data_IF_691225151961
#
_entry.id   IF_691225151961
#
_cell.length_a   1.000
_cell.length_b   1.000
_cell.length_c   1.000
_cell.angle_alpha   90.00
_cell.angle_beta   90.00
_cell.angle_gamma   90.00
#
_symmetry.space_group_name_H-M   'P 1'
#
loop_
_entity.id
_entity.type
_entity.pdbx_description
1 polymer ?
#
# COMPACT_ATOMS: atom_id res chain seq x y z
N UNK A 1 -8.68 3.44 -18.58
CA UNK A 1 -8.14 4.18 -19.17
C UNK A 1 -7.86 5.71 -17.82
N UNK A 2 -9.41 6.26 -18.00
CA UNK A 2 -9.59 7.94 -17.25
C UNK A 2 -8.81 7.52 -16.08
N UNK A 3 -9.43 6.90 -15.13
CA UNK A 3 -9.01 6.67 -13.30
C UNK A 3 -7.49 6.43 -13.70
N UNK A 4 -6.76 6.08 -14.45
CA UNK A 4 -5.31 5.74 -14.17
C UNK A 4 -4.78 7.26 -14.25
N UNK A 5 -4.98 7.58 -15.93
CA UNK A 5 -4.72 9.51 -15.91
C UNK A 5 -4.89 10.27 -14.46
N UNK A 6 -6.21 10.36 -13.77
CA UNK A 6 -6.48 11.35 -13.03
C UNK A 6 -6.04 10.97 -11.89
N UNK A 7 -5.57 9.58 -10.95
CA UNK A 7 -4.61 8.97 -10.37
C UNK A 7 -3.24 9.80 -10.44
N UNK A 8 -2.53 9.58 -11.54
CA UNK A 8 -1.07 9.63 -12.32
C UNK A 8 -1.08 11.48 -11.46
N UNK A 9 -2.63 12.14 -12.02
CA UNK A 9 -1.91 14.13 -12.48
C UNK A 9 -1.89 13.93 -10.65
N UNK A 10 -2.84 13.51 -10.02
CA UNK A 10 -3.34 14.13 -8.79
C UNK A 10 -1.65 13.39 -7.74
N UNK A 11 -1.26 12.72 -8.28
CA UNK A 11 -0.33 12.22 -7.45
C UNK A 11 0.92 13.35 -7.57
N UNK A 12 0.90 13.91 -8.86
CA UNK A 12 2.07 14.91 -9.36
C UNK A 12 1.43 15.98 -8.98
N UNK A 13 0.40 16.92 -8.89
CA UNK A 13 -0.34 17.84 -8.48
C UNK A 13 -0.21 17.55 -6.71
N UNK A 14 -0.09 16.82 -6.10
CA UNK A 14 -0.03 16.58 -4.34
C UNK A 14 1.20 16.89 -4.12
N UNK A 15 2.21 16.23 -5.15
CA UNK A 15 3.39 15.85 -3.94
C UNK A 15 4.02 17.38 -4.47
N UNK A 16 3.89 18.18 -5.37
CA UNK A 16 4.44 19.83 -5.92
C UNK A 16 3.83 20.50 -4.44
N UNK A 17 2.36 19.93 -4.25
CA UNK A 17 1.90 21.12 -3.24
C UNK A 17 2.68 20.66 -1.57
N UNK A 18 2.47 19.40 -1.94
CA UNK A 18 3.30 19.39 -0.45
C UNK A 18 5.10 19.13 -0.22
N UNK A 19 5.44 19.34 -0.90
CA UNK A 19 6.67 20.24 -1.37
C UNK A 19 6.73 21.33 -0.84
N UNK A 20 6.07 22.31 -1.85
CA UNK A 20 5.62 23.58 -1.29
C UNK A 20 5.54 24.12 -0.16
N UNK A 21 4.51 23.24 0.59
CA UNK A 21 3.87 23.52 2.33
C UNK A 21 5.50 22.89 3.04
N UNK A 22 5.86 21.91 3.06
CA UNK A 22 7.29 21.56 3.75
C UNK A 22 8.24 22.45 3.56
N UNK A 23 8.36 22.81 2.74
CA UNK A 23 9.54 23.85 2.26
C UNK A 23 9.52 25.26 2.68
N UNK A 24 8.38 25.51 2.73
CA UNK A 24 7.77 26.65 3.40
C UNK A 24 7.33 26.40 5.17
N UNK A 25 7.77 25.49 6.12
CA UNK A 25 6.93 25.54 7.21
C UNK A 25 8.47 24.72 8.02
N UNK A 26 8.73 23.58 7.87
CA UNK A 26 9.36 22.52 8.79
C UNK A 26 10.53 22.24 7.99
N UNK A 27 11.06 22.29 6.61
CA UNK A 27 12.24 22.15 6.32
C UNK A 27 13.17 23.10 5.58
N UNK A 28 12.79 24.57 6.30
CA UNK A 28 13.42 26.09 6.35
C UNK A 28 15.12 25.89 6.47
N UNK A 29 15.76 25.92 5.62
CA UNK A 29 17.46 25.60 5.07
C UNK A 29 17.98 26.29 4.23
N UNK A 30 19.00 26.41 4.49
CA UNK A 30 19.83 26.92 3.35
C UNK A 30 19.75 26.11 1.78
N UNK A 31 19.78 26.55 0.66
CA UNK A 31 20.00 25.64 -0.40
C UNK A 31 21.34 24.55 0.12
N UNK A 32 21.57 23.45 -0.04
CA UNK A 32 22.49 23.25 -0.38
C UNK A 32 23.19 22.95 -1.98
N UNK A 33 24.34 23.62 -2.03
CA UNK A 33 24.67 23.84 -3.56
C UNK A 33 24.61 22.23 -3.70
N UNK A 34 24.03 21.72 -4.86
CA UNK A 34 24.15 20.38 -5.69
C UNK A 34 25.11 20.48 -6.63
N UNK A 35 26.61 20.31 -6.08
CA UNK A 35 27.65 19.97 -7.31
C UNK A 35 27.98 18.66 -7.84
N UNK A 36 26.60 19.07 -9.03
CA UNK A 36 26.52 17.57 -9.81
C UNK A 36 27.79 17.85 -10.61
N UNK A 37 28.46 17.17 -10.08
CA UNK A 37 29.89 16.89 -10.71
C UNK A 37 29.80 15.77 -11.49
N UNK A 38 29.58 15.75 -12.97
CA UNK A 38 29.14 15.29 -13.85
C UNK A 38 30.05 13.60 -13.92
N UNK A 39 29.93 12.33 -13.13
CA UNK A 39 30.91 11.35 -13.25
C UNK A 39 31.14 11.41 -14.68
N UNK A 40 32.53 10.77 -14.78
CA UNK A 40 32.95 9.90 -16.34
C UNK A 40 31.70 8.85 -16.87
N UNK A 41 30.63 9.45 -17.88
CA UNK A 41 30.16 8.25 -18.40
C UNK A 41 30.88 7.41 -18.65
N UNK A 42 30.91 6.34 -18.13
CA UNK A 42 31.67 5.03 -18.53
C UNK A 42 30.29 3.65 -19.29
N UNK A 43 30.51 3.17 -20.55
CA UNK A 43 29.52 2.23 -20.73
C UNK A 43 29.74 1.17 -20.10
N UNK A 44 28.63 0.42 -19.53
CA UNK A 44 28.91 -0.85 -18.77
C UNK A 44 28.95 -2.24 -19.64
N UNK A 45 29.70 -2.52 -19.28
CA UNK A 45 30.11 -4.08 -20.05
C UNK A 45 28.84 -5.03 -19.94
N UNK A 46 28.58 -5.50 -21.26
CA UNK A 46 27.57 -6.47 -21.36
C UNK A 46 27.24 -7.37 -20.47
N UNK A 47 28.54 -7.97 -20.25
CA UNK A 47 28.25 -9.29 -19.31
C UNK A 47 28.15 -8.90 -17.84
N UNK A 48 29.15 -8.23 -17.55
CA UNK A 48 28.39 -7.78 -16.39
C UNK A 48 27.25 -7.40 -15.60
N UNK A 49 26.62 -6.25 -16.64
CA UNK A 49 25.37 -5.86 -16.88
C UNK A 49 24.19 -6.84 -15.97
N UNK A 50 24.51 -7.85 -17.54
CA UNK A 50 23.62 -9.38 -17.28
C UNK A 50 23.70 -9.93 -15.75
N UNK A 51 24.41 -10.53 -15.62
CA UNK A 51 25.31 -10.94 -14.56
C UNK A 51 24.82 -9.90 -13.34
N UNK A 52 25.08 -9.17 -13.27
CA UNK A 52 24.25 -8.17 -11.94
C UNK A 52 22.77 -7.98 -12.02
N UNK A 53 22.40 -7.86 -12.96
CA UNK A 53 20.77 -8.04 -13.23
C UNK A 53 20.25 -9.44 -12.69
N UNK A 54 20.87 -10.40 -13.08
CA UNK A 54 20.45 -11.88 -12.90
C UNK A 54 20.44 -12.29 -11.29
N UNK A 55 21.54 -11.51 -10.71
CA UNK A 55 21.85 -11.52 -9.47
C UNK A 55 21.18 -10.70 -8.62
N UNK A 56 20.48 -9.71 -9.46
CA UNK A 56 19.49 -8.31 -8.35
C UNK A 56 18.03 -9.41 -8.69
N UNK A 57 17.34 -9.71 -10.08
CA UNK A 57 16.45 -10.37 -9.70
C UNK A 57 16.26 -11.63 -8.79
N UNK A 58 17.26 -12.58 -8.80
CA UNK A 58 17.22 -13.67 -8.04
C UNK A 58 17.43 -13.30 -6.28
N UNK A 59 18.15 -12.26 -6.50
CA UNK A 59 17.78 -11.74 -5.12
C UNK A 59 16.77 -10.98 -4.37
N UNK A 60 15.81 -10.07 -5.52
CA UNK A 60 14.59 -9.75 -5.30
C UNK A 60 13.67 -11.36 -5.26
N UNK A 61 13.57 -12.63 -5.95
CA UNK A 61 12.51 -13.25 -6.01
C UNK A 61 12.77 -13.90 -4.56
N UNK A 62 14.15 -14.20 -4.29
CA UNK A 62 14.30 -15.01 -2.77
C UNK A 62 13.82 -14.20 -1.83
N UNK A 63 13.81 -12.67 -1.62
CA UNK A 63 13.44 -12.14 -1.24
C UNK A 63 12.15 -11.61 -0.22
N UNK A 64 11.82 -11.51 -1.94
CA UNK A 64 10.42 -10.87 -1.80
C UNK A 64 9.31 -12.26 -1.61
N UNK A 65 9.60 -13.09 -2.32
CA UNK A 65 8.63 -14.36 -2.88
C UNK A 65 8.74 -15.12 -1.23
N UNK A 66 10.07 -15.24 -0.74
CA UNK A 66 9.98 -15.48 1.09
C UNK A 66 8.75 -15.12 1.55
N UNK A 67 8.65 -13.74 1.83
CA UNK A 67 8.02 -12.98 2.86
C UNK A 67 6.76 -13.01 2.40
N UNK A 68 6.52 -13.13 0.92
CA UNK A 68 5.16 -13.20 0.40
C UNK A 68 4.49 -14.23 1.07
N UNK A 69 5.55 -15.80 0.43
CA UNK A 69 5.10 -17.07 1.06
C UNK A 69 4.46 -17.17 2.56
N UNK A 70 5.40 -16.53 3.41
CA UNK A 70 5.35 -16.47 5.01
C UNK A 70 3.80 -16.08 5.26
N UNK A 71 3.74 -14.79 4.64
CA UNK A 71 2.35 -13.31 5.04
C UNK A 71 1.51 -14.34 4.17
N UNK A 72 1.46 -15.02 3.62
CA UNK A 72 0.03 -15.86 2.52
C UNK A 72 -0.43 -17.02 3.36
N UNK A 73 0.65 -17.72 4.05
CA UNK A 73 0.45 -19.01 4.65
C UNK A 73 -0.35 -18.60 6.47
N UNK A 74 0.49 -17.84 6.87
CA UNK A 74 -0.16 -17.20 8.21
C UNK A 74 -1.46 -16.51 8.23
N UNK A 75 -1.69 -15.39 6.81
CA UNK A 75 -2.90 -14.86 6.57
C UNK A 75 -4.01 -16.02 6.39
N UNK A 76 -3.76 -16.65 5.47
CA UNK A 76 -4.97 -18.25 5.28
C UNK A 76 -5.02 -18.97 6.68
N UNK A 77 -4.23 -18.78 7.37
CA UNK A 77 -4.37 -19.62 8.87
C UNK A 77 -5.17 -18.71 9.85
N UNK A 78 -4.70 -17.70 9.70
CA UNK A 78 -5.49 -16.22 10.70
C UNK A 78 -7.01 -15.97 9.56
N UNK A 79 -7.14 -16.27 8.59
CA UNK A 79 -8.71 -16.26 8.20
C UNK A 79 -9.13 -17.29 8.11
N UNK A 80 -9.07 -18.98 8.29
CA UNK A 80 -9.11 -20.25 8.51
C UNK A 80 -10.29 -20.54 9.51
N UNK A 81 -9.06 -20.16 10.82
CA UNK A 81 -9.52 -20.49 12.28
C UNK A 81 -9.83 -19.25 12.96
N UNK A 82 -10.80 -19.79 14.13
CA UNK A 82 -11.06 -21.07 13.94
C UNK A 82 -12.86 -21.55 13.48
N UNK A 83 -11.98 -22.33 13.04
CA UNK A 83 -13.22 -23.53 11.57
C UNK A 83 -14.37 -23.26 12.37
N UNK A 84 -15.65 -22.92 11.80
CA UNK A 84 -17.01 -23.18 12.03
C UNK A 84 -17.87 -22.23 11.98
N UNK A 85 -17.22 -20.86 11.99
CA UNK A 85 -18.19 -19.45 11.30
C UNK A 85 -18.23 -19.75 10.05
N UNK A 86 -19.43 -19.02 9.19
CA UNK A 86 -19.79 -18.65 7.71
C UNK A 86 -19.39 -17.41 8.40
N UNK A 87 -18.80 -16.69 9.22
CA UNK A 87 -18.59 -15.07 9.07
C UNK A 87 -17.12 -14.77 9.34
N UNK A 88 -16.79 -14.16 8.23
CA UNK A 88 -15.07 -13.82 9.00
C UNK A 88 -14.75 -13.13 9.95
N UNK A 89 -16.00 -12.29 10.38
CA UNK A 89 -15.26 -11.39 11.98
C UNK A 89 -15.00 -12.46 13.02
N UNK A 90 -15.68 -14.10 13.07
CA UNK A 90 -15.26 -15.03 14.16
C UNK A 90 -13.57 -15.35 14.00
N UNK A 91 -13.26 -15.11 13.03
CA UNK A 91 -11.64 -15.95 12.76
C UNK A 91 -10.91 -15.10 13.63
N UNK A 92 -9.77 -15.41 13.23
CA UNK A 92 -8.31 -15.01 14.11
C UNK A 92 -8.24 -13.50 13.41
N UNK A 93 -7.97 -13.05 11.84
CA UNK A 93 -7.70 -12.41 11.23
C UNK A 93 -9.29 -11.29 11.26
N UNK A 94 -10.33 -11.79 11.41
CA UNK A 94 -11.51 -10.92 11.96
C UNK A 94 -11.43 -10.26 12.80
N UNK A 95 -11.11 -10.50 14.09
CA UNK A 95 -10.91 -10.40 15.16
C UNK A 95 -9.83 -8.94 14.94
N UNK A 96 -8.55 -9.35 15.12
CA UNK A 96 -7.36 -8.35 14.78
C UNK A 96 -8.27 -7.09 13.30
N UNK A 97 -8.72 -7.24 12.66
CA UNK A 97 -9.35 -6.57 11.50
C UNK A 97 -10.60 -5.53 12.22
N UNK A 98 -11.31 -5.96 12.95
CA UNK A 98 -12.29 -5.39 13.88
C UNK A 98 -11.81 -4.43 14.70
N UNK A 99 -10.40 -4.36 14.84
CA UNK A 99 -9.74 -3.50 15.63
C UNK A 99 -9.29 -2.05 15.13
N UNK A 100 -9.74 -2.66 13.46
CA UNK A 100 -8.56 -1.38 12.57
C UNK A 100 -10.19 -0.57 12.21
N UNK A 101 -11.47 -1.79 11.79
CA UNK A 101 -12.36 -1.43 10.69
C UNK A 101 -13.15 -0.21 11.34
N UNK A 102 -13.41 0.25 12.59
CA UNK A 102 -14.41 1.60 12.98
C UNK A 102 -13.53 2.99 12.69
N UNK A 103 -12.29 2.99 12.25
CA UNK A 103 -11.55 3.81 12.10
C UNK A 103 -11.86 3.82 10.06
N UNK A 104 -11.86 3.02 9.33
CA UNK A 104 -11.57 2.36 8.14
C UNK A 104 -12.91 2.69 7.69
N UNK A 105 -14.07 2.30 8.54
CA UNK A 105 -15.53 2.50 8.24
C UNK A 105 -15.66 4.14 7.28
N UNK A 106 -15.68 4.78 7.93
CA UNK A 106 -15.69 6.21 7.86
C UNK A 106 -15.71 6.33 6.22
N UNK A 107 -14.31 5.59 5.79
CA UNK A 107 -13.56 6.14 4.18
C UNK A 107 -14.48 4.92 3.45
N UNK A 108 -15.30 4.02 3.83
CA UNK A 108 -15.63 3.01 3.00
C UNK A 108 -15.10 2.23 3.04
N UNK A 109 -14.34 1.52 3.44
CA UNK A 109 -13.63 0.44 4.10
C UNK A 109 -14.32 -0.51 4.67
N UNK A 110 -14.42 -1.81 4.18
CA UNK A 110 -14.93 -3.44 4.91
C UNK A 110 -14.20 -3.89 5.78
N UNK A 111 -14.48 -4.77 6.40
CA UNK A 111 -13.81 -5.20 7.33
C UNK A 111 -12.65 -6.14 6.43
N UNK A 112 -12.70 -6.85 5.53
CA UNK A 112 -11.74 -7.78 4.45
C UNK A 112 -10.79 -6.67 3.75
N UNK A 113 -11.21 -5.15 3.75
CA UNK A 113 -10.05 -4.22 3.36
C UNK A 113 -8.89 -4.26 4.36
N UNK A 114 -9.64 -3.85 5.65
CA UNK A 114 -8.98 -3.59 6.89
C UNK A 114 -7.73 -4.61 6.94
N UNK A 115 -8.41 -6.53 6.33
CA UNK A 115 -7.58 -7.17 7.25
C UNK A 115 -6.25 -7.20 6.09
N UNK A 116 -6.83 -7.23 4.69
CA UNK A 116 -6.12 -7.20 3.76
C UNK A 116 -4.85 -5.90 3.77
N UNK A 117 -5.13 -4.37 4.38
CA UNK A 117 -4.15 -3.65 4.48
C UNK A 117 -3.23 -4.22 4.88
N UNK A 118 -3.17 -5.08 6.32
CA UNK A 118 -2.16 -4.87 7.35
C UNK A 118 -0.56 -5.35 6.45
N UNK A 119 -1.18 -6.42 5.70
CA UNK A 119 0.52 -7.18 5.05
C UNK A 119 0.54 -6.14 3.69
N UNK A 120 -0.42 -5.51 3.14
CA UNK A 120 -0.16 -4.47 2.29
C UNK A 120 0.49 -3.49 2.78
N UNK A 121 0.88 -3.26 4.09
CA UNK A 121 1.43 -1.76 4.56
C UNK A 121 2.75 -2.83 4.71
N UNK A 122 3.19 -4.35 4.95
CA UNK A 122 4.48 -4.67 4.73
C UNK A 122 5.08 -4.50 3.21
N UNK A 123 4.26 -4.97 2.13
CA UNK A 123 4.93 -5.07 0.67
C UNK A 123 3.38 -5.06 -0.15
N UNK A 124 3.30 -3.47 -0.77
CA UNK A 124 2.32 -3.16 -1.51
C UNK A 124 1.73 -3.92 -2.46
N UNK A 125 2.70 -5.01 -3.04
CA UNK A 125 2.31 -6.09 -3.98
C UNK A 125 0.74 -7.20 -3.22
N UNK A 126 1.52 -7.24 -1.71
CA UNK A 126 0.58 -8.46 -1.38
C UNK A 126 -0.70 -8.36 -0.85
N UNK A 127 -1.24 -6.95 -1.42
CA UNK A 127 -2.76 -6.35 -0.96
C UNK A 127 -3.18 -7.16 -1.53
N UNK A 128 -3.09 -7.25 -3.12
CA UNK A 128 -4.01 -8.68 -3.93
C UNK A 128 -3.79 -9.74 -3.72
N UNK A 129 -2.58 -10.23 -3.08
CA UNK A 129 -3.16 -11.38 -2.70
C UNK A 129 -3.60 -12.19 -1.46
N UNK A 130 -2.81 -10.90 -0.38
CA UNK A 130 -4.50 -11.08 1.00
C UNK A 130 -5.52 -10.94 0.80
N UNK A 131 -6.36 -9.74 -0.07
CA UNK A 131 -7.48 -9.86 -0.89
C UNK A 131 -7.90 -10.85 -1.46
N UNK A 132 -7.50 -11.83 -2.66
CA UNK A 132 -7.48 -12.51 -2.57
C UNK A 132 -7.72 -14.08 -1.53
N UNK A 133 -6.72 -14.18 -0.78
CA UNK A 133 -7.15 -15.18 0.28
C UNK A 133 -8.01 -14.86 1.23
N UNK A 134 -8.42 -13.86 1.08
CA UNK A 134 -9.49 -13.69 2.44
C UNK A 134 -11.18 -13.87 1.33
N UNK A 135 -10.91 -13.40 0.50
CA UNK A 135 -12.46 -13.45 -0.69
C UNK A 135 -12.55 -14.91 -0.75
N UNK A 136 -11.44 -16.08 -1.27
CA UNK A 136 -11.37 -17.16 -0.98
C UNK A 136 -12.01 -17.97 0.04
N UNK A 137 -11.72 -17.50 1.17
CA UNK A 137 -11.90 -18.48 2.36
C UNK A 137 -13.50 -18.39 2.56
N UNK A 138 -14.28 -16.54 2.21
CA UNK A 138 -15.52 -16.55 2.51
C UNK A 138 -16.24 -16.90 1.45
N UNK A 139 -16.06 -17.07 0.00
CA UNK A 139 -16.54 -17.85 -0.77
C UNK A 139 -16.60 -18.97 -0.71
N UNK A 140 -16.42 -19.97 0.20
CA UNK A 140 -16.73 -21.39 0.48
C UNK A 140 -15.84 -22.12 -1.01
N UNK A 141 -14.75 -22.11 -1.77
CA UNK A 141 -14.00 -22.60 -2.33
C UNK A 141 -14.47 -23.09 -3.94
N UNK A 142 -15.54 -21.68 -3.85
CA UNK A 142 -15.74 -22.03 -4.90
C UNK A 142 -14.64 -20.93 -6.00
N UNK A 143 -14.22 -21.07 -7.55
CA UNK A 143 -12.83 -20.89 -8.25
C UNK A 143 -13.30 -19.51 -8.56
N UNK A 144 -14.23 -19.06 -8.16
CA UNK A 144 -14.67 -17.28 -8.66
C UNK A 144 -13.34 -16.54 -8.83
N UNK A 145 -12.87 -15.87 -9.83
CA UNK A 145 -11.48 -15.26 -9.78
C UNK A 145 -12.24 -14.21 -8.89
N UNK A 146 -10.88 -13.27 -7.82
CA UNK A 146 -11.23 -12.23 -7.15
C UNK A 146 -11.85 -11.37 -8.27
N UNK A 147 -11.77 -10.90 -9.58
CA UNK A 147 -12.25 -9.86 -10.11
C UNK A 147 -13.85 -9.89 -9.83
N UNK A 148 -14.35 -11.31 -10.10
CA UNK A 148 -15.96 -11.01 -9.50
C UNK A 148 -16.38 -11.02 -8.61
N UNK A 149 -15.06 -11.63 -7.65
CA UNK A 149 -15.45 -11.37 -6.21
C UNK A 149 -15.23 -10.04 -5.67
N UNK A 150 -14.81 -9.23 -6.33
CA UNK A 150 -14.41 -7.84 -6.06
C UNK A 150 -15.80 -7.20 -6.63
N UNK A 151 -16.31 -7.55 -8.00
CA UNK A 151 -17.33 -6.86 -8.42
C UNK A 151 -19.10 -6.65 -7.71
N UNK A 152 -18.92 -8.18 -6.90
CA UNK A 152 -20.08 -7.70 -6.44
C UNK A 152 -19.83 -7.22 -4.67
N UNK A 153 -18.71 -7.60 -4.13
CA UNK A 153 -18.74 -6.74 -2.23
C UNK A 153 -18.36 -5.71 -2.97
N UNK A 154 -17.75 -4.62 -3.56
CA UNK A 154 -17.29 -3.34 -3.41
C UNK A 154 -18.00 -2.66 -4.48
N UNK A 155 -18.64 -1.50 -4.13
CA UNK A 155 -18.99 -0.24 -4.37
C UNK A 155 -18.16 0.63 -5.06
N UNK A 156 -18.62 1.51 -6.40
CA UNK A 156 -17.71 2.09 -6.91
C UNK A 156 -16.81 2.98 -6.18
N UNK A 157 -17.59 3.51 -5.69
CA UNK A 157 -16.88 4.68 -4.13
C UNK A 157 -16.15 3.84 -3.61
N UNK A 158 -16.14 2.80 -2.87
CA UNK A 158 -14.84 2.25 -2.48
C UNK A 158 -13.68 1.59 -3.04
N UNK A 159 -14.02 1.24 -4.17
CA UNK A 159 -12.91 0.53 -4.95
C UNK A 159 -11.92 2.29 -5.58
N UNK A 160 -12.48 3.28 -5.45
CA UNK A 160 -11.61 4.46 -5.73
C UNK A 160 -11.11 4.84 -4.56
N UNK A 161 -11.78 4.95 -3.43
CA UNK A 161 -11.22 5.38 -2.05
C UNK A 161 -10.20 4.55 -1.95
N UNK A 162 -9.91 3.06 -2.24
CA UNK A 162 -8.94 2.04 -2.02
C UNK A 162 -7.61 2.56 -3.05
N UNK A 163 -8.33 2.85 -4.11
CA UNK A 163 -7.08 3.47 -5.15
C UNK A 163 -6.47 4.60 -4.47
N UNK A 164 -7.17 5.71 -4.18
CA UNK A 164 -6.54 6.90 -3.65
C UNK A 164 -5.68 6.75 -2.16
N UNK A 165 -6.76 5.50 -1.49
CA UNK A 165 -5.34 5.27 -0.35
C UNK A 165 -3.98 5.05 -0.99
N UNK A 166 -4.10 3.93 -1.75
CA UNK A 166 -2.51 3.52 -2.31
C UNK A 166 -2.10 4.22 -3.05
N UNK A 167 -2.17 5.45 -3.86
CA UNK A 167 -1.63 6.71 -4.17
C UNK A 167 -0.54 7.67 -2.75
N UNK A 168 -1.32 7.46 -1.79
CA UNK A 168 -0.51 7.95 -0.22
C UNK A 168 -0.39 7.44 0.72
N UNK A 169 -0.81 5.91 0.50
CA UNK A 169 -0.09 5.48 1.76
C UNK A 169 1.27 5.13 1.77
N UNK A 170 1.73 4.70 3.03
CA UNK A 170 3.37 5.10 3.11
C UNK A 170 3.82 4.10 2.86
N UNK A 171 5.41 3.89 2.18
CA UNK A 171 6.07 3.24 1.46
C UNK A 171 6.07 1.87 2.36
N UNK A 172 6.54 0.63 1.34
CA UNK A 172 7.00 -0.38 2.24
C UNK A 172 8.02 -0.23 3.17
N UNK A 173 7.71 -1.25 4.46
CA UNK A 173 8.80 -1.36 5.64
C UNK A 173 10.39 -1.20 4.90
N UNK A 174 10.74 -1.42 4.16
CA UNK A 174 12.13 -1.47 3.38
C UNK A 174 12.68 0.14 3.10
N UNK A 175 11.20 0.95 2.33
CA UNK A 175 11.65 2.38 2.17
C UNK A 175 11.22 3.24 3.91
N UNK A 176 11.08 2.60 4.70
CA UNK A 176 10.66 3.17 5.86
C UNK A 176 12.45 2.88 6.88
N UNK A 177 12.80 1.64 6.72
CA UNK A 177 14.01 1.53 6.94
C UNK A 177 15.35 1.88 6.66
N UNK A 178 15.36 2.38 5.64
CA UNK A 178 16.28 2.51 4.81
C UNK A 178 16.11 4.78 4.88
N UNK A 179 14.50 4.97 4.91
CA UNK A 179 14.86 6.58 5.55
C UNK A 179 14.93 6.76 6.95
N UNK A 180 14.99 6.19 8.00
CA UNK A 180 15.90 6.05 8.96
C UNK A 180 17.07 5.88 9.32
N UNK A 181 17.60 4.77 8.38
CA UNK A 181 19.03 4.76 8.24
C UNK A 181 19.58 5.85 7.81
N UNK A 182 19.39 6.45 6.71
CA UNK A 182 19.73 7.74 6.47
C UNK A 182 19.51 9.02 7.03
N UNK A 183 18.07 9.45 7.74
CA UNK A 183 17.63 10.17 8.59
C UNK A 183 18.44 10.03 10.00
N UNK A 184 18.85 8.90 10.44
CA UNK A 184 19.34 8.43 11.63
C UNK A 184 18.63 9.09 12.93
N UNK A 185 17.54 9.66 12.70
CA UNK A 185 16.13 9.79 13.87
C UNK A 185 14.66 9.03 13.53
N UNK A 186 14.39 8.57 14.40
CA UNK A 186 13.04 8.21 15.07
C UNK A 186 11.88 9.23 15.06
N UNK A 187 12.49 10.41 14.86
CA UNK A 187 11.21 11.57 15.09
C UNK A 187 11.09 12.06 13.56
N UNK A 188 12.02 11.67 12.83
CA UNK A 188 11.46 11.92 11.22
C UNK A 188 10.70 10.69 10.55
N UNK A 189 11.62 9.51 11.21
CA UNK A 189 10.58 8.26 10.32
C UNK A 189 9.16 8.57 10.57
N UNK A 190 8.87 8.53 11.92
CA UNK A 190 7.20 8.80 12.40
C UNK A 190 6.61 9.84 12.38
N UNK A 191 7.54 11.02 11.89
CA UNK A 191 6.94 12.06 10.72
C UNK A 191 6.32 12.00 9.88
N UNK A 192 7.17 11.18 8.84
CA UNK A 192 6.77 10.66 7.39
C UNK A 192 5.68 9.98 7.27
N UNK A 193 5.42 8.92 8.18
CA UNK A 193 4.68 7.56 8.61
C UNK A 193 3.64 8.42 8.59
N UNK A 194 3.54 9.18 9.93
CA UNK A 194 2.51 9.95 10.21
C UNK A 194 1.22 10.64 9.55
N UNK A 195 2.47 11.36 8.82
CA UNK A 195 1.96 12.52 7.90
C UNK A 195 1.21 11.36 6.64
N UNK A 196 1.90 10.90 5.48
CA UNK A 196 1.80 9.87 4.75
C UNK A 196 0.33 9.21 5.51
N UNK A 197 0.35 8.29 6.23
CA UNK A 197 -0.96 7.85 6.90
C UNK A 197 -2.14 8.70 6.57
N UNK A 198 -1.87 9.88 7.18
CA UNK A 198 -3.07 10.98 7.67
C UNK A 198 -3.75 11.36 6.29
N UNK A 199 -2.78 11.97 5.45
CA UNK A 199 -2.86 12.07 3.91
C UNK A 199 -3.70 10.86 3.21
N UNK A 200 -3.27 9.86 3.29
CA UNK A 200 -3.94 8.41 2.76
C UNK A 200 -5.45 8.54 2.90
N UNK A 201 -5.21 8.30 4.27
CA UNK A 201 -6.77 8.29 5.24
C UNK A 201 -7.91 9.60 4.35
N UNK A 202 -7.27 10.61 4.52
CA UNK A 202 -8.02 12.45 3.89
C UNK A 202 -8.29 12.02 2.91
N UNK A 203 -7.09 11.91 1.53
CA UNK A 203 -7.96 11.16 0.01
C UNK A 203 -8.52 10.23 0.00
N UNK A 204 -8.44 9.38 0.59
CA UNK A 204 -9.51 7.90 0.63
C UNK A 204 -10.92 8.48 0.92
N UNK A 205 -11.20 9.20 2.49
CA UNK A 205 -12.38 9.96 2.57
C UNK A 205 -12.91 10.56 1.86
N UNK A 206 -11.76 11.62 1.18
CA UNK A 206 -12.38 12.35 0.23
C UNK A 206 -12.70 12.13 -1.09
N UNK A 207 -12.22 10.88 -1.12
CA UNK A 207 -12.84 9.91 -2.68
C UNK A 207 -14.10 9.46 -2.51
N UNK A 208 -13.90 8.90 -1.40
CA UNK A 208 -15.20 8.20 -1.21
C UNK A 208 -16.94 9.18 -1.15
N UNK A 209 -16.29 10.42 0.06
CA UNK A 209 -17.92 10.66 -0.02
C UNK A 209 -17.78 12.02 -1.47
N UNK A 210 -17.14 12.22 -2.14
CA UNK A 210 -17.11 13.13 -3.19
C UNK A 210 -18.31 11.79 -4.17
N UNK A 211 -17.38 10.70 -4.87
CA UNK A 211 -18.27 9.64 -5.32
C UNK A 211 -19.41 9.68 -4.95
N UNK A 212 -19.86 9.44 -4.17
CA UNK A 212 -21.08 9.06 -3.33
C UNK A 212 -21.83 10.40 -3.56
N UNK A 213 -21.41 11.21 -3.05
CA UNK A 213 -22.09 12.83 -3.64
C UNK A 213 -22.68 12.85 -4.79
N UNK A 214 -21.64 12.00 -5.64
CA UNK A 214 -21.94 12.40 -7.38
C UNK A 214 -23.02 11.40 -7.28
N UNK A 215 -23.23 10.29 -6.96
CA UNK A 215 -24.29 9.22 -7.08
C UNK A 215 -23.53 8.40 -7.48
N UNK A 216 -22.39 7.96 -7.47
CA UNK A 216 -21.99 6.86 -7.88
C UNK A 216 -21.91 5.56 -6.59
#
# INVERSE_FOLDING_TARGET
GIVMFVLYAVGVLSAITVAFVLKRTVTKGAPQPLLMELPTYKLPDLRDFFSNLSARAWAFIRRAGTIIFYVSVILWFLTSYPAGSNDIRHTYAGMIGSLIEPILKPIGFNLEIAIALVPGMAAREVAVGALGTVYAVQGGGGDVGLTEALQHAWSLPTALAFLAWYVFAPQCLASLAVARRETNSWRWTTFIVAYLFTLAYLAAGATYWIARASGL
#
